data_IF_120941404220
#
_entry.id   IF_120941404220
#
_cell.length_a   1.000
_cell.length_b   1.000
_cell.length_c   1.000
_cell.angle_alpha   90.00
_cell.angle_beta   90.00
_cell.angle_gamma   90.00
#
_symmetry.space_group_name_H-M   'P 1'
#
loop_
_entity.id
_entity.type
_entity.pdbx_description
1 polymer ?
#
# COMPACT_ATOMS: atom_id res chain seq x y z
N UNK A 1 -20.15 10.69 -3.60
CA UNK A 1 -18.58 11.08 -2.72
C UNK A 1 -19.20 10.82 -1.35
N UNK A 2 -18.85 10.27 -0.15
CA UNK A 2 -19.88 9.92 1.28
C UNK A 2 -18.38 10.51 2.02
N UNK A 3 -18.59 11.38 3.26
CA UNK A 3 -17.78 11.54 4.16
C UNK A 3 -17.89 10.71 5.39
N UNK A 4 -17.08 10.13 5.69
CA UNK A 4 -16.56 9.15 6.89
C UNK A 4 -17.10 10.08 8.24
N UNK A 5 -17.49 9.52 9.52
CA UNK A 5 -17.47 9.73 11.10
C UNK A 5 -16.73 8.87 11.50
N UNK A 6 -15.19 8.74 11.53
CA UNK A 6 -14.34 8.25 12.19
C UNK A 6 -12.89 8.58 11.74
N UNK A 7 -12.04 9.87 11.97
CA UNK A 7 -10.78 9.60 11.99
C UNK A 7 -10.32 10.37 10.69
N UNK A 8 -11.45 11.16 9.64
CA UNK A 8 -11.88 12.63 8.18
C UNK A 8 -10.41 12.50 7.78
N UNK A 9 -9.38 11.97 7.68
CA UNK A 9 -8.08 12.31 6.77
C UNK A 9 -8.32 11.17 5.49
N UNK A 10 -9.35 11.80 4.47
CA UNK A 10 -9.33 11.24 3.04
C UNK A 10 -7.63 11.92 2.79
N UNK A 11 -6.67 10.63 2.59
CA UNK A 11 -5.52 10.92 2.20
C UNK A 11 -5.29 10.58 0.32
N UNK A 12 -4.89 12.07 0.32
CA UNK A 12 -4.77 12.25 -1.26
C UNK A 12 -4.22 10.82 -1.87
N UNK A 13 -3.16 10.53 -1.39
CA UNK A 13 -2.38 9.61 -1.88
C UNK A 13 -3.04 7.93 -2.03
N UNK A 14 -3.78 7.89 -1.19
CA UNK A 14 -4.98 6.88 -0.91
C UNK A 14 -5.86 7.08 -2.42
N UNK A 15 -6.12 8.27 -2.81
CA UNK A 15 -7.20 8.04 -3.95
C UNK A 15 -6.09 8.17 -5.18
N UNK A 16 -5.18 8.82 -5.35
CA UNK A 16 -4.07 8.44 -6.35
C UNK A 16 -4.05 6.71 -6.63
N UNK A 17 -3.41 6.45 -5.64
CA UNK A 17 -3.14 4.84 -5.51
C UNK A 17 -4.20 4.15 -6.41
N UNK A 18 -5.41 4.04 -5.21
CA UNK A 18 -6.72 3.40 -5.66
C UNK A 18 -7.12 3.63 -7.39
N UNK A 19 -6.89 4.84 -7.67
CA UNK A 19 -7.12 4.88 -9.20
C UNK A 19 -6.22 3.95 -10.14
N UNK A 20 -4.91 3.56 -9.54
CA UNK A 20 -4.27 3.13 -10.35
C UNK A 20 -4.46 1.74 -10.14
N UNK A 21 -4.67 1.28 -9.12
CA UNK A 21 -4.98 -0.39 -8.67
C UNK A 21 -6.63 -0.71 -9.76
N UNK A 22 -7.38 0.33 -9.58
CA UNK A 22 -8.50 0.46 -10.18
C UNK A 22 -8.66 0.11 -11.87
N UNK A 23 -7.40 1.13 -12.32
CA UNK A 23 -6.96 0.21 -13.71
C UNK A 23 -6.49 -1.23 -13.99
N UNK A 24 -5.54 -1.12 -13.37
CA UNK A 24 -5.12 -2.82 -13.49
C UNK A 24 -6.08 -3.61 -13.30
N UNK A 25 -6.73 -3.99 -12.24
CA UNK A 25 -7.87 -4.68 -11.48
C UNK A 25 -9.27 -4.48 -11.38
N UNK A 26 -9.68 -3.50 -12.41
CA UNK A 26 -11.18 -3.25 -11.56
C UNK A 26 -11.69 -2.60 -10.42
N UNK A 27 -12.74 -2.29 -10.80
CA UNK A 27 -13.29 -1.15 -9.57
C UNK A 27 -13.02 -1.56 -8.35
N UNK A 28 -12.92 -0.98 -7.22
CA UNK A 28 -12.53 -0.83 -5.71
C UNK A 28 -13.53 0.13 -4.99
N UNK A 29 -13.37 -0.31 -3.67
CA UNK A 29 -14.22 1.00 -2.75
C UNK A 29 -14.03 0.80 -2.02
N UNK A 30 -13.94 1.90 -0.89
CA UNK A 30 -13.65 1.43 0.57
C UNK A 30 -13.96 0.18 1.17
N UNK A 31 -12.82 -0.26 1.84
CA UNK A 31 -13.29 -2.12 2.92
C UNK A 31 -13.88 -1.04 4.17
N UNK A 32 -15.03 -1.88 4.45
CA UNK A 32 -15.81 -1.79 5.88
C UNK A 32 -14.72 -2.32 6.72
N UNK A 33 -13.74 -3.07 6.43
CA UNK A 33 -12.62 -3.74 7.51
C UNK A 33 -11.64 -2.56 7.68
N UNK A 34 -11.49 -2.69 9.29
CA UNK A 34 -10.73 -1.71 9.75
C UNK A 34 -9.32 -2.03 9.37
N UNK A 35 -8.94 -3.26 8.94
CA UNK A 35 -7.46 -3.45 8.33
C UNK A 35 -6.48 -3.36 7.30
N UNK A 36 -8.06 -2.79 5.88
CA UNK A 36 -8.32 -2.87 4.62
C UNK A 36 -8.19 -1.30 4.50
N UNK A 37 -7.22 -1.03 3.10
CA UNK A 37 -7.82 0.17 2.77
C UNK A 37 -9.31 -0.08 1.67
N UNK A 38 -9.20 -1.16 0.46
CA UNK A 38 -9.51 -0.64 -0.09
C UNK A 38 -10.54 -2.60 -0.40
N UNK A 39 -11.48 -2.71 -0.73
CA UNK A 39 -12.40 -4.00 -1.41
C UNK A 39 -12.42 -4.26 -2.53
N UNK A 40 -12.17 -5.12 -3.38
CA UNK A 40 -12.37 -5.39 -4.75
C UNK A 40 -13.80 -5.49 -5.06
N UNK A 41 -14.61 -4.95 -6.18
CA UNK A 41 -16.32 -4.75 -6.71
C UNK A 41 -16.19 -5.22 -7.96
N UNK A 42 -15.40 -5.92 -8.43
CA UNK A 42 -15.59 -6.34 -9.95
C UNK A 42 -13.78 -7.12 -10.03
N UNK A 43 -14.10 -8.12 -11.13
CA UNK A 43 -12.95 -8.49 -11.84
C UNK A 43 -12.29 -9.85 -11.07
N UNK A 44 -10.78 -10.24 -11.10
CA UNK A 44 -10.32 -11.21 -10.74
C UNK A 44 -9.82 -11.15 -9.28
N UNK A 45 -10.48 -10.16 -9.42
CA UNK A 45 -9.75 -9.28 -7.42
C UNK A 45 -11.58 -9.05 -6.59
N UNK A 46 -12.27 -9.49 -7.23
CA UNK A 46 -13.56 -9.07 -6.56
C UNK A 46 -14.06 -9.85 -5.11
N UNK A 47 -14.53 -8.88 -4.77
CA UNK A 47 -14.00 -9.47 -2.89
C UNK A 47 -12.73 -9.50 -2.06
N UNK A 48 -11.57 -9.29 -2.83
CA UNK A 48 -10.20 -9.10 -2.25
C UNK A 48 -10.12 -7.60 -1.59
N UNK A 49 -9.40 -7.81 -0.27
CA UNK A 49 -8.59 -6.63 0.56
C UNK A 49 -7.49 -6.08 0.05
N UNK A 50 -7.31 -4.93 0.09
CA UNK A 50 -5.94 -4.61 -0.38
C UNK A 50 -5.66 -3.37 0.85
N UNK A 51 -4.38 -2.90 1.09
CA UNK A 51 -3.88 -2.50 1.64
C UNK A 51 -2.86 -1.94 1.34
N UNK A 52 -3.06 -0.17 1.59
CA UNK A 52 -1.40 1.02 1.30
C UNK A 52 -0.61 1.26 1.89
N UNK A 53 0.47 0.84 1.18
CA UNK A 53 1.99 1.42 2.38
C UNK A 53 2.35 2.10 1.01
N UNK A 54 3.45 3.38 1.27
CA UNK A 54 4.03 4.06 0.77
C UNK A 54 4.71 5.57 0.79
N UNK A 55 5.44 5.97 0.28
CA UNK A 55 5.67 7.36 0.34
C UNK A 55 4.88 8.37 -0.82
N UNK A 56 4.12 9.37 0.21
CA UNK A 56 3.44 10.29 -0.74
C UNK A 56 4.26 11.33 -1.42
N UNK A 57 4.00 11.87 -2.27
CA UNK A 57 4.93 12.88 -3.25
C UNK A 57 5.02 13.91 -1.99
N UNK A 58 6.54 13.95 -1.91
CA UNK A 58 7.21 15.37 -1.48
C UNK A 58 7.85 14.61 0.32
N UNK A 59 7.76 13.29 0.30
CA UNK A 59 7.65 12.72 1.68
C UNK A 59 9.70 11.82 2.01
N UNK A 60 9.69 11.59 0.67
CA UNK A 60 11.10 11.02 0.38
C UNK A 60 12.34 11.91 1.33
N UNK A 61 12.12 13.10 1.44
CA UNK A 61 13.32 13.83 2.13
C UNK A 61 12.96 13.69 3.57
N UNK A 62 12.00 13.34 4.08
CA UNK A 62 11.97 12.78 5.29
C UNK A 62 12.47 11.72 5.91
N UNK A 63 12.81 10.59 5.33
CA UNK A 63 13.39 9.15 4.94
C UNK A 63 14.46 9.30 4.59
N UNK A 64 15.16 8.92 5.33
CA UNK A 64 17.42 8.34 4.86
C UNK A 64 17.25 6.98 4.12
N UNK A 65 18.26 6.75 3.49
CA UNK A 65 18.29 5.90 2.30
C UNK A 65 18.19 4.16 2.54
N UNK A 66 18.81 4.47 4.27
CA UNK A 66 18.34 3.12 4.77
C UNK A 66 17.01 2.86 5.66
N UNK A 67 15.88 3.72 4.97
CA UNK A 67 14.64 3.81 5.71
C UNK A 67 14.38 3.01 6.97
N UNK A 68 14.91 3.17 8.13
CA UNK A 68 15.13 2.81 9.15
C UNK A 68 13.48 2.98 10.07
N UNK A 69 12.89 4.15 9.76
CA UNK A 69 11.79 4.74 10.37
C UNK A 69 10.60 4.12 9.05
N UNK A 70 10.92 3.41 7.83
CA UNK A 70 9.64 2.90 6.94
C UNK A 70 9.13 1.90 7.22
N UNK A 71 10.67 0.91 7.48
CA UNK A 71 10.77 -0.54 7.38
C UNK A 71 9.79 -1.25 8.56
N UNK A 72 9.64 -0.43 9.77
CA UNK A 72 8.32 -1.26 10.82
C UNK A 72 7.47 -0.84 10.36
N UNK A 73 6.86 0.07 9.90
CA UNK A 73 5.51 0.01 9.10
C UNK A 73 5.34 -0.90 8.03
N UNK A 74 6.17 -1.04 6.74
CA UNK A 74 6.18 -2.09 6.05
C UNK A 74 6.02 -3.84 7.08
N UNK A 75 6.50 -4.03 7.91
CA UNK A 75 6.33 -5.28 8.33
C UNK A 75 5.03 -5.26 9.05
N UNK A 76 4.05 -3.97 9.74
CA UNK A 76 3.09 -4.16 10.17
C UNK A 76 2.44 -4.20 9.25
N UNK A 77 2.03 -3.83 8.06
CA UNK A 77 1.24 -4.24 7.02
C UNK A 77 1.35 -5.39 6.45
N UNK A 78 2.16 -6.12 6.67
CA UNK A 78 2.25 -7.52 6.35
C UNK A 78 1.83 -8.89 6.99
N UNK A 79 1.87 -7.77 8.68
CA UNK A 79 1.04 -8.61 9.53
C UNK A 79 -0.47 -8.48 9.33
N UNK A 80 -0.82 -8.02 8.62
CA UNK A 80 -2.53 -7.35 7.93
C UNK A 80 -2.92 -9.18 7.60
N UNK A 81 -4.42 -9.02 7.95
CA UNK A 81 -5.01 -10.33 7.39
C UNK A 81 -5.54 -9.36 6.32
N UNK A 82 -5.25 -8.80 5.14
CA UNK A 82 -5.18 -8.68 3.64
C UNK A 82 -5.20 -9.47 3.07
N UNK A 83 -5.32 -9.35 1.98
CA UNK A 83 -5.37 -10.33 0.97
C UNK A 83 -4.07 -9.71 -0.43
N UNK A 84 -3.75 -8.67 -0.57
CA UNK A 84 -3.15 -8.07 -1.00
C UNK A 84 -2.01 -6.28 -0.17
N UNK A 85 -0.87 -6.29 -0.74
CA UNK A 85 -0.21 -5.22 0.50
C UNK A 85 -0.18 -4.71 -1.06
N UNK A 86 -0.40 -2.87 -1.62
CA UNK A 86 0.32 -2.38 -2.17
C UNK A 86 1.16 -1.36 -2.05
N UNK A 87 2.51 -1.74 -2.24
CA UNK A 87 3.14 -0.84 -2.05
C UNK A 87 3.92 0.21 -2.93
N UNK A 88 3.57 1.99 -2.67
CA UNK A 88 3.94 2.91 -3.79
C UNK A 88 4.93 3.17 -3.68
N UNK A 89 5.94 2.67 -4.28
CA UNK A 89 7.54 3.08 -4.36
C UNK A 89 7.96 4.28 -5.86
N UNK A 90 6.77 5.02 -6.23
CA UNK A 90 7.14 6.05 -7.48
C UNK A 90 7.63 7.24 -6.81
N UNK A 91 7.63 7.30 -5.65
CA UNK A 91 8.10 8.64 -5.35
C UNK A 91 9.62 8.04 -3.98
N UNK A 92 10.07 6.75 -3.88
CA UNK A 92 11.34 6.85 -3.27
C UNK A 92 12.46 6.68 -4.23
N UNK A 93 13.80 7.36 -3.80
CA UNK A 93 14.76 7.37 -4.17
C UNK A 93 15.11 6.14 -5.24
N UNK A 94 16.05 5.34 -5.61
CA UNK A 94 16.51 4.40 -6.34
C UNK A 94 17.30 3.77 -4.77
N UNK A 95 18.23 3.85 -4.04
CA UNK A 95 18.18 3.80 -2.93
C UNK A 95 17.30 3.08 -1.81
N UNK A 96 16.18 3.91 -1.18
CA UNK A 96 15.18 3.58 -0.70
C UNK A 96 14.56 2.60 -1.15
N UNK A 97 13.82 2.45 -2.63
CA UNK A 97 13.31 1.65 -3.03
C UNK A 97 14.26 0.32 -3.13
N UNK A 98 15.43 0.10 -3.24
CA UNK A 98 15.82 -1.20 -3.16
C UNK A 98 16.27 -1.43 -1.81
N UNK A 99 16.37 -0.64 -0.70
CA UNK A 99 16.35 -1.34 0.79
C UNK A 99 14.78 -1.40 0.75
N UNK A 100 13.90 -1.31 0.73
CA UNK A 100 13.00 -1.37 0.90
C UNK A 100 12.52 -3.05 0.26
N UNK A 101 12.58 -3.03 -0.85
CA UNK A 101 12.66 -4.46 -1.09
C UNK A 101 13.32 -4.96 -0.53
N UNK A 102 14.74 -5.53 -0.68
CA UNK A 102 15.86 -6.30 0.22
C UNK A 102 15.35 -6.87 1.34
N UNK A 103 14.35 -6.16 2.17
CA UNK A 103 13.76 -6.08 3.56
C UNK A 103 12.97 -6.94 3.18
N UNK A 104 11.83 -6.81 2.46
CA UNK A 104 10.81 -7.41 2.16
C UNK A 104 11.12 -9.07 1.57
N UNK A 105 12.11 -8.65 1.04
CA UNK A 105 12.45 -10.32 0.26
C UNK A 105 13.60 -10.99 1.28
N UNK A 106 13.90 -10.48 2.38
CA UNK A 106 15.04 -11.06 3.75
C UNK A 106 13.45 -11.26 4.62
N UNK A 107 12.43 -10.49 4.96
CA UNK A 107 11.65 -10.85 6.54
C UNK A 107 10.18 -11.70 5.67
N UNK A 108 9.85 -11.19 4.86
CA UNK A 108 8.53 -11.63 4.17
C UNK A 108 8.71 -12.41 2.46
N UNK A 109 9.59 -13.17 2.25
CA UNK A 109 9.71 -13.91 0.96
C UNK A 109 8.33 -14.69 1.04
N UNK A 110 8.42 -15.59 1.60
CA UNK A 110 6.75 -16.57 1.60
C UNK A 110 5.48 -15.47 1.45
N UNK A 111 5.12 -14.53 1.80
CA UNK A 111 4.18 -13.82 1.39
C UNK A 111 4.17 -12.56 0.46
N UNK A 112 5.41 -13.27 -0.69
CA UNK A 112 5.36 -12.33 -1.89
C UNK A 112 4.59 -12.22 -3.05
N UNK A 113 4.01 -13.08 -3.00
CA UNK A 113 3.02 -13.28 -3.76
C UNK A 113 1.12 -12.33 -3.42
N UNK A 114 1.49 -11.47 -2.40
CA UNK A 114 0.74 -10.69 -1.86
C UNK A 114 0.69 -9.41 -2.19
N UNK A 115 2.25 -8.84 -2.69
CA UNK A 115 2.76 -7.58 -2.84
C UNK A 115 2.77 -7.33 -4.19
N UNK A 116 1.81 -5.91 -4.17
CA UNK A 116 1.24 -5.55 -5.89
C UNK A 116 2.71 -3.97 -5.62
N UNK A 117 3.31 -3.99 -6.67
CA UNK A 117 4.46 -2.97 -6.60
C UNK A 117 4.21 -1.73 -7.20
N UNK A 118 3.58 -0.30 -7.11
CA UNK A 118 3.71 0.80 -7.90
C UNK A 118 4.13 1.47 -8.20
N UNK A 119 5.11 1.59 -9.21
CA UNK A 119 6.23 2.18 -9.63
C UNK A 119 6.07 3.51 -10.65
#
# INVERSE_FOLDING_TARGET
>A
MGTEPRGGRYRPHEGEVGAIIEDWFGGLRRSPDPEADWIGTSGSYEGKTFDLIGLPRGASAFHSDNMENFLPAVDMHFLKSVDYIVLDVRFMTPAQKETVLRHINAQWASEKSRLILVE
#
